data_IF_676387444151
#
_entry.id   IF_676387444151
#
_cell.length_a   1.000
_cell.length_b   1.000
_cell.length_c   1.000
_cell.angle_alpha   90.00
_cell.angle_beta   90.00
_cell.angle_gamma   90.00
#
_symmetry.space_group_name_H-M   'P 1'
#
loop_
_entity.id
_entity.type
_entity.pdbx_description
1 polymer ?
#
# COMPACT_ATOMS: atom_id res chain seq x y z
N UNK A 1 10.09 -9.35 12.40
CA UNK A 1 10.79 -8.14 12.87
C UNK A 1 12.48 -8.62 12.34
N UNK A 2 12.89 -9.71 12.69
CA UNK A 2 13.78 -9.81 12.74
C UNK A 2 15.07 -9.03 12.05
N UNK A 3 14.77 -8.71 10.88
CA UNK A 3 15.56 -8.09 10.18
C UNK A 3 15.36 -6.50 10.17
N UNK A 4 14.66 -5.90 11.37
CA UNK A 4 14.72 -4.51 11.27
C UNK A 4 15.47 -3.98 12.40
N UNK A 5 15.91 -2.92 11.72
CA UNK A 5 16.93 -2.60 13.18
C UNK A 5 16.24 -1.91 14.15
N UNK A 6 16.74 -1.96 15.54
CA UNK A 6 16.24 -0.96 16.81
C UNK A 6 16.23 0.25 16.58
N UNK A 7 15.19 0.66 16.44
CA UNK A 7 14.30 2.25 16.55
C UNK A 7 14.13 2.68 14.95
N UNK A 8 14.18 1.45 14.29
CA UNK A 8 14.00 2.14 13.17
C UNK A 8 12.61 2.02 13.27
N UNK A 9 11.85 3.09 12.42
CA UNK A 9 10.40 3.08 12.48
C UNK A 9 10.02 2.52 10.85
N UNK A 10 9.49 1.35 10.46
CA UNK A 10 9.33 0.59 9.82
C UNK A 10 8.17 0.14 9.61
N UNK A 11 6.92 -0.72 8.56
CA UNK A 11 5.81 -1.02 8.45
C UNK A 11 5.89 -2.00 7.21
N UNK A 12 5.41 -3.47 7.39
CA UNK A 12 5.00 -3.76 6.28
C UNK A 12 3.43 -4.36 6.27
N UNK A 13 3.03 -3.99 4.72
CA UNK A 13 2.09 -3.93 4.18
C UNK A 13 1.61 -5.16 3.27
N UNK A 14 1.11 -5.90 3.87
CA UNK A 14 0.35 -7.34 3.22
C UNK A 14 -0.81 -7.38 1.67
N UNK A 15 -1.19 -6.92 0.36
CA UNK A 15 -1.13 -6.50 -0.28
C UNK A 15 -1.72 -8.25 -1.27
N UNK A 16 -1.58 -9.21 -0.61
CA UNK A 16 -1.77 -10.58 -1.16
C UNK A 16 -2.97 -10.75 -1.84
N UNK A 17 -4.15 -10.79 -1.34
CA UNK A 17 -5.14 -10.65 -1.09
C UNK A 17 -5.72 -9.65 -2.05
N UNK A 18 -5.82 -8.27 -1.80
CA UNK A 18 -5.99 -6.95 -2.56
C UNK A 18 -5.59 -7.02 -3.82
N UNK A 19 -4.29 -7.09 -4.07
CA UNK A 19 -3.67 -6.78 -5.20
C UNK A 19 -4.24 -7.74 -6.56
N UNK A 20 -5.09 -8.51 -6.53
CA UNK A 20 -5.81 -9.25 -7.48
C UNK A 20 -7.16 -9.18 -7.39
N UNK A 21 -8.18 -8.99 -8.48
CA UNK A 21 -9.36 -9.76 -8.10
C UNK A 21 -9.58 -10.63 -9.70
N UNK A 22 -10.72 -11.47 -9.18
CA UNK A 22 -10.91 -12.07 -10.39
C UNK A 22 -12.40 -12.00 -11.05
N UNK A 23 -13.19 -10.42 -10.31
CA UNK A 23 -14.55 -9.82 -10.42
C UNK A 23 -14.27 -8.11 -10.59
N UNK A 24 -14.89 -7.50 -11.37
CA UNK A 24 -15.11 -6.32 -11.70
C UNK A 24 -15.62 -5.71 -10.61
N UNK A 25 -15.68 -4.79 -9.79
CA UNK A 25 -16.32 -4.26 -8.71
C UNK A 25 -16.24 -2.45 -8.89
N UNK A 26 -16.87 -1.61 -8.80
CA UNK A 26 -16.81 -0.18 -8.43
C UNK A 26 -15.77 -0.06 -9.98
N UNK A 27 -14.77 0.78 -9.53
CA UNK A 27 -13.65 1.34 -10.63
C UNK A 27 -12.35 0.29 -10.70
N UNK A 28 -12.73 -0.86 -9.81
CA UNK A 28 -11.58 -1.86 -10.33
C UNK A 28 -12.19 -2.80 -11.35
N UNK A 29 -11.17 -3.27 -11.91
CA UNK A 29 -11.52 -3.91 -13.26
C UNK A 29 -11.21 -5.37 -12.46
N UNK A 30 -11.76 -6.41 -13.24
CA UNK A 30 -11.00 -7.81 -13.18
C UNK A 30 -9.37 -7.85 -13.69
N UNK A 31 -8.39 -8.31 -12.32
CA UNK A 31 -7.27 -8.43 -12.84
C UNK A 31 -6.04 -7.81 -11.59
N UNK A 32 -5.29 -7.26 -12.31
CA UNK A 32 -4.42 -6.41 -10.98
C UNK A 32 -5.12 -4.96 -10.52
N UNK A 33 -5.09 -4.77 -9.05
CA UNK A 33 -5.97 -3.64 -9.07
C UNK A 33 -5.37 -2.72 -8.55
N UNK A 34 -3.86 -2.46 -8.37
CA UNK A 34 -3.16 -1.34 -8.20
C UNK A 34 -3.13 -1.33 -6.41
N UNK A 35 -3.68 -2.30 -5.78
CA UNK A 35 -3.82 -1.84 -4.32
C UNK A 35 -2.85 -1.45 -3.79
N UNK A 36 -2.71 -0.22 -2.68
CA UNK A 36 -1.79 0.57 -1.93
C UNK A 36 -1.26 1.59 -2.46
N UNK A 37 -0.94 1.66 -3.91
CA UNK A 37 -0.78 2.74 -4.84
C UNK A 37 -1.19 4.44 -4.26
N UNK A 38 -2.38 4.61 -4.26
CA UNK A 38 -3.01 5.54 -3.84
C UNK A 38 -2.49 5.68 -2.25
N UNK A 39 -2.29 4.65 -1.46
CA UNK A 39 -2.33 5.02 -0.04
C UNK A 39 -0.84 5.37 0.09
N UNK A 40 -0.04 5.02 -0.42
CA UNK A 40 1.07 5.30 -0.76
C UNK A 40 1.46 6.56 -0.96
N UNK A 41 1.08 6.87 -2.17
CA UNK A 41 1.41 8.35 -2.53
C UNK A 41 0.69 9.42 -1.45
N UNK A 42 -0.41 9.13 -0.75
CA UNK A 42 -1.00 9.93 0.01
C UNK A 42 -0.08 10.26 1.32
N UNK A 43 0.59 9.20 1.79
CA UNK A 43 1.40 9.05 3.18
C UNK A 43 2.86 10.16 2.49
N UNK A 44 3.15 9.65 1.45
CA UNK A 44 4.18 10.28 1.05
C UNK A 44 3.86 11.95 0.74
N UNK A 45 2.79 12.53 0.24
CA UNK A 45 2.32 13.82 0.30
C UNK A 45 2.16 14.29 1.87
N UNK A 46 1.57 13.51 2.42
CA UNK A 46 1.33 14.13 4.04
C UNK A 46 2.78 14.25 4.71
N UNK A 47 3.46 13.81 4.50
CA UNK A 47 4.79 13.80 4.88
C UNK A 47 5.75 14.56 4.30
N UNK A 48 5.66 14.51 3.25
CA UNK A 48 6.02 16.33 2.18
C UNK A 48 5.46 17.34 3.08
N UNK A 49 3.73 17.53 3.24
CA UNK A 49 3.32 18.84 3.60
C UNK A 49 3.46 18.96 5.18
N UNK A 50 4.09 18.03 5.67
CA UNK A 50 4.23 18.18 7.63
C UNK A 50 5.84 18.43 7.69
N UNK A 51 6.47 18.81 6.66
CA UNK A 51 7.90 18.98 6.92
C UNK A 51 8.41 20.75 6.93
#
# INVERSE_FOLDING_TARGET
AEFVPEGQRWVHVDIAGPAFTDKAYGYTQKGGTGAGVRTLVALAEDMAASS
#
